data_IF_204760109440
#
_entry.id   IF_204760109440
#
_cell.length_a   1.000
_cell.length_b   1.000
_cell.length_c   1.000
_cell.angle_alpha   90.00
_cell.angle_beta   90.00
_cell.angle_gamma   90.00
#
_symmetry.space_group_name_H-M   'P 1'
#
loop_
_entity.id
_entity.type
_entity.pdbx_description
1 polymer ?
#
# COMPACT_ATOMS: atom_id res chain seq x y z
N UNK A 1 -51.64 45.20 -19.29
CA UNK A 1 -50.13 45.42 -19.06
C UNK A 1 -49.33 43.69 -18.39
N UNK A 2 -50.23 42.64 -18.52
CA UNK A 2 -49.83 41.29 -17.38
C UNK A 2 -48.75 40.80 -18.44
N UNK A 3 -48.95 40.57 -19.64
CA UNK A 3 -47.84 39.78 -20.72
C UNK A 3 -46.47 40.14 -20.62
N UNK A 4 -45.84 41.49 -20.30
CA UNK A 4 -44.12 41.51 -20.29
C UNK A 4 -44.21 40.99 -18.77
N UNK A 5 -44.85 40.68 -17.44
CA UNK A 5 -44.38 39.95 -16.18
C UNK A 5 -44.38 38.52 -16.88
N UNK A 6 -45.11 37.70 -17.23
CA UNK A 6 -44.99 35.96 -17.35
C UNK A 6 -43.84 36.30 -18.30
N UNK A 7 -43.49 36.78 -19.86
CA UNK A 7 -42.40 36.77 -20.23
C UNK A 7 -40.76 37.07 -19.32
N UNK A 8 -40.67 37.83 -18.09
CA UNK A 8 -39.82 37.61 -16.94
C UNK A 8 -39.81 36.94 -16.30
N UNK A 9 -40.49 36.42 -16.03
CA UNK A 9 -40.64 35.16 -15.19
C UNK A 9 -40.00 34.09 -15.73
N UNK A 10 -40.60 33.68 -16.97
CA UNK A 10 -39.98 32.32 -17.85
C UNK A 10 -38.55 32.64 -18.02
N UNK A 11 -38.06 34.27 -18.12
CA UNK A 11 -36.57 34.19 -18.61
C UNK A 11 -35.86 33.96 -17.52
N UNK A 12 -36.17 34.56 -16.13
CA UNK A 12 -35.67 34.06 -14.83
C UNK A 12 -35.25 32.82 -14.53
N UNK A 13 -36.40 31.99 -14.73
CA UNK A 13 -36.51 30.27 -14.05
C UNK A 13 -35.92 29.68 -14.99
N UNK A 14 -35.58 30.17 -16.70
CA UNK A 14 -34.76 29.31 -16.99
C UNK A 14 -32.90 29.90 -17.12
N UNK A 15 -32.90 31.06 -16.86
CA UNK A 15 -31.69 31.38 -16.32
C UNK A 15 -30.90 30.38 -15.15
N UNK A 16 -32.12 30.36 -13.89
CA UNK A 16 -31.85 29.78 -12.96
C UNK A 16 -32.10 28.28 -13.02
N UNK A 17 -32.17 27.52 -13.69
CA UNK A 17 -31.88 26.47 -14.40
C UNK A 17 -31.11 26.44 -14.98
N UNK A 18 -30.31 26.92 -16.14
CA UNK A 18 -29.34 26.72 -16.64
C UNK A 18 -28.08 27.38 -15.92
N UNK A 19 -28.00 27.81 -14.67
CA UNK A 19 -26.95 28.22 -13.68
C UNK A 19 -26.64 26.82 -12.76
N UNK A 20 -28.42 26.30 -12.32
CA UNK A 20 -27.66 25.32 -11.51
C UNK A 20 -27.07 23.95 -12.38
N UNK A 21 -27.04 23.42 -13.54
CA UNK A 21 -26.45 23.04 -14.63
C UNK A 21 -25.12 23.04 -14.61
N UNK A 22 -24.95 24.28 -14.56
CA UNK A 22 -23.61 24.87 -14.69
C UNK A 22 -22.61 24.38 -13.63
N UNK A 23 -23.48 25.01 -12.02
CA UNK A 23 -22.66 24.74 -10.86
C UNK A 23 -22.27 23.38 -10.77
N UNK A 24 -23.52 22.02 -11.41
CA UNK A 24 -23.02 20.82 -11.06
C UNK A 24 -22.46 20.34 -12.20
N UNK A 25 -21.48 21.05 -12.95
CA UNK A 25 -20.24 20.04 -14.11
C UNK A 25 -18.65 20.25 -13.32
N UNK A 26 -19.08 21.48 -12.16
CA UNK A 26 -17.72 21.53 -11.98
C UNK A 26 -16.99 20.51 -10.35
N UNK A 27 -16.63 19.49 -10.23
CA UNK A 27 -15.43 19.05 -9.58
C UNK A 27 -16.35 17.82 -8.74
N UNK A 28 -17.66 16.94 -8.56
CA UNK A 28 -18.35 16.43 -7.98
C UNK A 28 -18.05 14.98 -8.13
N UNK A 29 -17.00 14.99 -9.26
CA UNK A 29 -16.64 13.51 -9.59
C UNK A 29 -14.74 12.97 -9.01
N UNK A 30 -14.66 14.18 -8.54
CA UNK A 30 -13.37 13.99 -8.52
C UNK A 30 -12.60 13.41 -7.18
N UNK A 31 -13.66 13.79 -5.51
CA UNK A 31 -13.51 12.72 -4.64
C UNK A 31 -13.62 11.58 -4.80
N UNK A 32 -14.70 10.47 -5.48
CA UNK A 32 -14.70 9.32 -5.37
C UNK A 32 -13.51 8.93 -6.17
N UNK A 33 -13.02 9.56 -7.51
CA UNK A 33 -11.92 9.32 -8.43
C UNK A 33 -11.00 9.30 -7.62
N UNK A 34 -10.68 10.21 -7.00
CA UNK A 34 -9.06 9.84 -6.36
C UNK A 34 -9.20 8.92 -4.74
N UNK A 35 -10.18 8.37 -4.14
CA UNK A 35 -10.50 7.35 -3.85
C UNK A 35 -10.13 5.85 -3.87
N UNK A 36 -10.65 5.70 -5.22
CA UNK A 36 -10.40 4.66 -6.00
C UNK A 36 -9.14 4.51 -6.52
N UNK A 37 -8.16 5.78 -7.38
CA UNK A 37 -7.23 5.65 -7.12
C UNK A 37 -5.90 5.46 -5.71
N UNK A 38 -6.44 6.05 -4.61
CA UNK A 38 -5.95 5.60 -3.65
C UNK A 38 -5.70 4.06 -3.03
N UNK A 39 -7.08 3.54 -3.63
CA UNK A 39 -7.44 2.15 -3.19
C UNK A 39 -6.77 0.85 -3.99
N UNK A 40 -6.52 1.41 -5.06
CA UNK A 40 -5.74 0.79 -6.52
C UNK A 40 -4.29 1.09 -6.14
N UNK A 41 -3.79 2.20 -5.69
CA UNK A 41 -2.56 2.34 -5.37
C UNK A 41 -1.78 1.43 -4.51
N UNK A 42 -2.47 0.93 -3.33
CA UNK A 42 -2.71 0.72 -2.01
C UNK A 42 -2.57 -1.09 -2.40
N UNK A 43 -3.72 -1.46 -2.98
CA UNK A 43 -3.43 -2.58 -3.94
C UNK A 43 -2.30 -3.19 -4.63
N UNK A 44 -1.58 -2.11 -4.94
CA UNK A 44 0.06 -2.27 -5.41
C UNK A 44 1.04 -2.46 -4.72
N UNK A 45 0.55 -1.70 -3.66
CA UNK A 45 2.00 -1.93 -2.21
C UNK A 45 1.43 -2.66 -1.56
N UNK A 46 0.30 -3.25 -1.23
CA UNK A 46 0.27 -5.02 -0.93
C UNK A 46 0.64 -6.26 -1.54
N UNK A 47 0.38 -5.65 -2.74
CA UNK A 47 1.24 -7.08 -4.10
C UNK A 47 2.31 -6.85 -4.02
N UNK A 48 3.36 -6.08 -3.99
CA UNK A 48 4.81 -6.00 -3.45
C UNK A 48 4.76 -6.21 -2.14
N UNK A 49 4.57 -6.20 -0.98
CA UNK A 49 4.50 -6.58 0.45
C UNK A 49 4.64 -8.24 0.02
N UNK A 50 3.33 -8.64 -0.40
CA UNK A 50 2.97 -9.90 -0.36
C UNK A 50 4.20 -11.19 -1.22
N UNK A 51 4.44 -10.27 -2.49
CA UNK A 51 6.10 -10.66 -2.98
C UNK A 51 7.33 -10.79 -2.43
N UNK A 52 7.61 -9.56 -1.91
CA UNK A 52 8.38 -9.78 -0.30
C UNK A 52 8.42 -10.65 0.53
N UNK A 53 7.35 -10.68 1.20
CA UNK A 53 7.22 -12.04 1.93
C UNK A 53 7.79 -13.20 1.66
N UNK A 54 7.31 -13.54 0.39
CA UNK A 54 6.80 -15.19 -0.43
C UNK A 54 8.57 -15.25 -1.24
N UNK A 55 9.05 -14.45 -1.01
CA UNK A 55 10.67 -14.96 -1.45
C UNK A 55 11.61 -15.44 -0.38
N UNK A 56 11.24 -14.52 1.10
CA UNK A 56 11.93 -15.14 2.27
C UNK A 56 12.26 -16.42 2.68
N UNK A 57 11.22 -17.52 2.24
CA UNK A 57 11.27 -18.82 2.71
C UNK A 57 12.60 -19.18 1.67
N UNK A 58 13.09 -19.08 0.09
CA UNK A 58 13.80 -19.35 -0.31
C UNK A 58 15.10 -18.93 0.01
N UNK A 59 15.17 -17.35 0.23
CA UNK A 59 16.44 -16.95 1.05
C UNK A 59 17.00 -17.19 2.02
N UNK A 60 15.70 -17.40 2.98
CA UNK A 60 16.65 -18.49 4.09
C UNK A 60 16.82 -19.67 3.75
N UNK A 61 16.44 -20.68 2.99
CA UNK A 61 17.13 -21.92 2.80
C UNK A 61 18.82 -21.78 2.24
N UNK A 62 18.50 -20.76 1.47
CA UNK A 62 19.79 -20.07 0.44
C UNK A 62 20.58 -19.98 1.77
N UNK A 63 20.88 -19.16 2.69
CA UNK A 63 21.31 -18.62 3.72
C UNK A 63 21.72 -20.01 4.66
N UNK A 64 20.84 -20.45 4.61
CA UNK A 64 20.78 -21.93 6.03
C UNK A 64 22.28 -22.67 5.03
N UNK A 65 22.22 -22.82 4.09
CA UNK A 65 23.26 -23.90 2.84
C UNK A 65 24.52 -23.35 3.29
N UNK A 66 24.81 -21.98 3.96
CA UNK A 66 26.19 -21.52 3.93
C UNK A 66 26.68 -20.77 5.17
N UNK A 67 25.37 -20.94 6.29
CA UNK A 67 25.55 -19.73 7.53
C UNK A 67 24.87 -20.86 8.88
N UNK A 68 24.65 -21.88 8.69
CA UNK A 68 24.38 -23.26 9.62
C UNK A 68 24.20 -22.89 11.03
N UNK A 69 25.43 -22.05 11.37
CA UNK A 69 25.55 -21.64 12.90
C UNK A 69 24.68 -19.93 13.04
N UNK A 70 24.20 -19.20 12.28
CA UNK A 70 23.14 -18.14 11.91
C UNK A 70 21.92 -18.31 12.75
N UNK A 71 21.75 -19.13 13.71
CA UNK A 71 20.33 -19.40 13.90
C UNK A 71 19.51 -18.57 14.17
N UNK A 72 20.06 -18.02 15.23
CA UNK A 72 18.89 -16.65 15.69
C UNK A 72 18.59 -15.65 14.96
N UNK A 73 19.78 -14.88 13.88
CA UNK A 73 19.42 -14.35 12.46
C UNK A 73 18.58 -14.91 12.02
N UNK A 74 18.62 -15.95 11.38
CA UNK A 74 17.15 -16.86 10.94
C UNK A 74 16.12 -16.53 10.92
N UNK A 75 16.15 -16.88 12.05
CA UNK A 75 14.87 -17.19 13.57
C UNK A 75 14.17 -15.92 13.25
N UNK A 76 14.59 -14.99 13.71
CA UNK A 76 14.73 -13.71 13.71
C UNK A 76 13.81 -13.10 12.17
N UNK A 77 14.54 -13.51 10.99
CA UNK A 77 13.70 -13.22 9.79
C UNK A 77 12.37 -14.26 9.50
N UNK A 78 12.41 -15.49 9.92
CA UNK A 78 11.02 -15.95 9.79
C UNK A 78 10.07 -15.64 11.02
N UNK A 79 10.41 -15.37 12.54
CA UNK A 79 9.13 -14.67 12.99
C UNK A 79 8.96 -13.27 12.38
N UNK A 80 10.00 -12.48 12.24
CA UNK A 80 9.41 -11.19 11.71
C UNK A 80 8.83 -11.38 10.13
N UNK A 81 8.53 -12.13 9.27
CA UNK A 81 7.67 -12.48 8.30
C UNK A 81 6.89 -12.69 8.36
N UNK A 82 6.64 -14.12 9.83
CA UNK A 82 5.10 -14.31 10.13
C UNK A 82 4.68 -13.22 10.33
N UNK A 83 5.03 -12.47 11.28
CA UNK A 83 4.22 -10.80 12.15
C UNK A 83 3.63 -10.40 10.74
N UNK A 84 4.86 -10.01 10.29
CA UNK A 84 4.36 -8.99 8.81
C UNK A 84 3.20 -9.56 8.19
N UNK A 85 3.21 -11.21 7.21
CA UNK A 85 2.13 -11.66 7.21
C UNK A 85 0.70 -11.68 8.02
N UNK A 86 0.91 -11.63 9.12
CA UNK A 86 -0.17 -12.18 9.82
C UNK A 86 -1.23 -10.93 10.14
N UNK A 87 -0.99 -9.70 9.89
CA UNK A 87 -1.95 -8.50 9.48
C UNK A 87 -2.18 -8.45 8.52
N UNK A 88 -3.47 -9.05 8.55
CA UNK A 88 -4.31 -8.86 7.27
C UNK A 88 -4.92 -7.32 7.06
N UNK A 89 -4.59 -6.90 5.70
CA UNK A 89 -5.11 -5.29 5.45
C UNK A 89 -5.39 -5.68 4.23
N UNK A 90 -6.60 -4.88 3.84
CA UNK A 90 -7.58 -4.32 2.73
C UNK A 90 -8.04 -2.95 2.23
N UNK A 91 -8.43 -2.70 1.46
CA UNK A 91 -9.03 -1.54 0.98
C UNK A 91 -9.10 -0.05 2.15
N UNK A 92 -10.20 -0.86 2.96
CA UNK A 92 -10.45 -0.44 4.50
C UNK A 92 -9.51 0.14 5.03
N UNK A 93 -8.23 -0.83 5.27
CA UNK A 93 -6.84 -0.75 5.90
C UNK A 93 -6.63 0.91 5.70
N UNK A 94 -6.81 1.90 4.85
CA UNK A 94 -6.50 3.43 4.71
C UNK A 94 -7.68 4.18 5.69
N UNK A 95 -8.57 4.01 6.13
CA UNK A 95 -9.73 4.49 6.60
C UNK A 95 -9.13 3.99 8.38
N UNK A 96 -8.09 3.20 8.66
CA UNK A 96 -7.24 3.32 9.97
C UNK A 96 -6.45 3.32 10.44
N UNK A 97 -5.90 4.37 10.56
CA UNK A 97 -4.68 4.73 10.74
C UNK A 97 -3.86 3.80 12.03
N UNK A 98 -4.75 3.14 12.99
CA UNK A 98 -4.27 2.39 14.23
C UNK A 98 -3.35 0.51 13.43
N UNK A 99 -4.64 0.05 12.54
CA UNK A 99 -3.80 -1.07 12.16
C UNK A 99 -2.87 -0.72 10.59
N UNK A 100 -3.30 0.68 9.76
CA UNK A 100 -1.70 0.86 9.03
C UNK A 100 -0.56 0.93 9.63
N UNK A 101 -0.65 1.65 10.92
CA UNK A 101 0.56 1.65 12.06
C UNK A 101 1.10 0.45 12.01
N UNK A 102 -0.02 -0.71 12.77
CA UNK A 102 0.56 -1.95 12.99
C UNK A 102 1.02 -2.92 11.94
N UNK A 103 0.57 -2.63 10.91
CA UNK A 103 1.20 -2.94 9.38
C UNK A 103 2.54 -2.27 9.27
N UNK A 104 2.29 -1.08 9.29
CA UNK A 104 4.26 -0.26 8.89
C UNK A 104 4.84 -1.07 9.98
N UNK A 105 4.83 -1.40 11.12
CA UNK A 105 5.41 -1.38 12.20
C UNK A 105 6.27 -3.04 12.11
N UNK A 106 5.03 -3.85 11.68
CA UNK A 106 5.37 -4.96 11.28
C UNK A 106 6.91 -5.44 9.61
N UNK A 107 6.32 -4.57 8.80
CA UNK A 107 7.01 -3.94 8.18
C UNK A 107 8.38 -3.80 8.36
N UNK A 108 8.96 -2.92 9.10
CA UNK A 108 9.77 -1.84 9.57
C UNK A 108 10.47 -3.62 10.61
N UNK A 109 9.96 -4.01 11.08
CA UNK A 109 10.34 -5.49 11.91
C UNK A 109 11.23 -6.03 10.93
N UNK A 110 10.82 -6.55 9.83
CA UNK A 110 10.62 -7.33 8.38
C UNK A 110 12.22 -6.86 7.98
N UNK A 111 12.11 -5.29 7.95
CA UNK A 111 13.48 -4.76 6.85
C UNK A 111 14.43 -4.94 8.34
N UNK A 112 14.37 -4.59 9.14
CA UNK A 112 15.12 -4.20 10.54
C UNK A 112 15.99 -6.11 10.79
N UNK A 113 15.25 -7.07 10.52
CA UNK A 113 15.54 -8.22 10.46
C UNK A 113 16.32 -8.83 8.96
N UNK A 114 15.73 -8.28 7.88
CA UNK A 114 17.06 -8.53 6.54
C UNK A 114 17.60 -7.30 6.35
N UNK A 115 18.13 -6.45 7.18
CA UNK A 115 19.32 -5.73 7.46
C UNK A 115 20.34 -6.26 7.97
N UNK A 116 19.92 -6.85 8.79
CA UNK A 116 21.07 -8.30 10.01
C UNK A 116 21.25 -9.72 9.36
N UNK A 117 20.65 -9.98 8.40
CA UNK A 117 20.95 -10.99 7.82
C UNK A 117 21.82 -10.70 6.32
N UNK A 118 21.47 -9.38 5.73
CA UNK A 118 22.81 -8.54 5.32
C UNK A 118 24.07 -8.46 5.52
N UNK A 119 24.35 -8.23 6.69
CA UNK A 119 25.69 -8.01 7.53
C UNK A 119 26.23 -9.29 8.23
N UNK A 120 25.11 -10.41 8.15
CA UNK A 120 25.85 -11.89 7.95
C UNK A 120 26.28 -11.92 6.67
N UNK A 121 25.42 -11.84 5.65
CA UNK A 121 26.01 -12.52 4.45
C UNK A 121 27.30 -11.94 4.02
N UNK A 122 27.77 -10.50 4.61
CA UNK A 122 29.17 -9.69 4.59
C UNK A 122 30.28 -10.62 5.11
N UNK A 123 29.82 -11.92 5.91
CA UNK A 123 30.77 -12.36 6.80
C UNK A 123 30.81 -13.81 6.50
N UNK A 124 30.00 -13.99 4.87
CA UNK A 124 30.27 -15.51 4.35
C UNK A 124 30.52 -15.01 2.63
N UNK A 125 31.79 -14.84 2.33
CA UNK A 125 32.08 -14.97 1.02
C UNK A 125 31.64 -15.69 0.00
N UNK A 126 31.09 -16.89 -0.10
CA UNK A 126 30.55 -17.79 -0.48
C UNK A 126 29.12 -17.73 -0.94
N UNK A 127 28.26 -17.08 0.28
CA UNK A 127 27.47 -16.78 0.14
C UNK A 127 27.02 -15.31 -0.49
N UNK A 128 27.79 -14.53 -0.21
CA UNK A 128 27.83 -13.26 -1.60
C UNK A 128 27.98 -13.51 -2.77
N UNK A 129 28.72 -14.60 -2.77
CA UNK A 129 28.52 -14.87 -4.50
C UNK A 129 27.95 -15.61 -4.57
N UNK A 130 26.82 -16.01 -4.32
CA UNK A 130 25.77 -17.06 -4.69
C UNK A 130 24.62 -16.08 -5.66
N UNK A 131 24.32 -16.27 -7.01
CA UNK A 131 23.48 -15.72 -7.65
C UNK A 131 22.11 -15.68 -7.15
N UNK A 132 21.89 -16.48 -6.36
CA UNK A 132 20.07 -16.91 -5.58
C UNK A 132 20.21 -16.02 -4.74
N UNK A 133 21.27 -15.34 -4.13
CA UNK A 133 21.18 -14.48 -3.00
C UNK A 133 20.82 -13.18 -3.04
N UNK A 134 21.54 -12.59 -4.44
CA UNK A 134 21.44 -10.95 -4.99
C UNK A 134 20.92 -11.31 -6.11
#
# INVERSE_FOLDING_TARGET
MSVRHHYRSGLQVAALMLLTTLLAGCGINNIPTLDEQAKAAWGQVQNQYQRRADLIPNLVETVKGYAQHEQETLTAVIEARAKATSIQVDASTLDNPEKLKQFQQAQDQLTGALSRLMVVSERYPDLKANQNFL
#
